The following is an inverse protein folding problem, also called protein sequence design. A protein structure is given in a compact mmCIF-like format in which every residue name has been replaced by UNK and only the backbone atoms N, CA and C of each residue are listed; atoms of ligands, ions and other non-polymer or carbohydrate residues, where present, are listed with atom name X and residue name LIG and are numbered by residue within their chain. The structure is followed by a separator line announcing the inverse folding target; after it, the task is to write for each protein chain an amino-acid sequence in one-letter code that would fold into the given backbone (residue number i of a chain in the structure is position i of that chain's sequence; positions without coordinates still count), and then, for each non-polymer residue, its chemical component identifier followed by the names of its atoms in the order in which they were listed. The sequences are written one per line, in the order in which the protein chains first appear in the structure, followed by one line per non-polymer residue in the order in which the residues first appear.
data_IF_098556749805
#
_entry.id   IF_098556749805
#
_cell.length_a   1.000
_cell.length_b   1.000
_cell.length_c   1.000
_cell.angle_alpha   90.00
_cell.angle_beta   90.00
_cell.angle_gamma   90.00
#
_symmetry.space_group_name_H-M   'P 1'
#
loop_
_entity.id
_entity.type
_entity.pdbx_description
1 polymer ?
#
# COMPACT_ATOMS: atom_id res chain seq x y z
N UNK A 1 7.33 9.90 25.23
CA UNK A 1 7.33 11.33 24.11
C UNK A 1 6.38 11.28 22.54
N UNK A 2 5.80 10.23 22.48
CA UNK A 2 4.84 9.99 21.65
C UNK A 2 3.21 10.75 22.18
N UNK A 3 3.17 10.32 23.86
CA UNK A 3 2.20 11.66 24.31
C UNK A 3 2.10 12.52 24.30
N UNK A 4 3.21 12.83 24.94
CA UNK A 4 3.73 14.29 25.40
C UNK A 4 3.88 14.88 24.34
N UNK A 5 4.78 14.65 23.02
CA UNK A 5 4.87 15.82 22.02
C UNK A 5 4.01 15.59 20.95
N UNK A 6 2.81 15.12 20.61
CA UNK A 6 1.64 14.32 20.37
C UNK A 6 1.61 14.60 19.10
N UNK A 7 2.98 14.17 18.18
CA UNK A 7 2.69 14.07 16.78
C UNK A 7 2.13 14.02 15.71
N UNK A 8 1.79 14.73 14.63
CA UNK A 8 0.99 14.60 13.54
C UNK A 8 1.21 13.27 12.26
N UNK A 9 2.77 12.99 12.39
CA UNK A 9 3.39 11.92 11.27
C UNK A 9 4.35 11.68 12.29
N UNK A 10 4.88 10.06 11.86
CA UNK A 10 5.78 9.59 12.85
C UNK A 10 6.65 8.75 11.48
N UNK A 11 7.92 9.12 11.72
CA UNK A 11 9.08 8.51 10.50
C UNK A 11 9.39 7.38 11.47
N UNK A 12 9.45 5.94 11.09
CA UNK A 12 10.07 4.76 11.54
C UNK A 12 10.75 3.78 11.03
N UNK A 13 11.83 3.93 11.08
CA UNK A 13 13.02 2.80 10.57
C UNK A 13 12.77 1.25 10.87
N UNK A 14 12.60 0.62 10.09
CA UNK A 14 12.45 -1.17 9.98
C UNK A 14 13.35 -1.68 10.60
N UNK A 15 14.76 -1.51 10.31
CA UNK A 15 15.53 -1.91 11.49
C UNK A 15 16.10 -1.05 12.98
N UNK A 16 15.70 -1.66 13.80
CA UNK A 16 16.15 -0.99 15.15
C UNK A 16 16.35 -1.66 16.08
N UNK A 17 17.66 -1.58 16.63
CA UNK A 17 18.29 -2.49 17.85
C UNK A 17 16.93 -2.46 18.87
N UNK A 18 17.07 -3.69 19.70
CA UNK A 18 16.35 -3.63 20.68
C UNK A 18 14.43 -4.14 20.72
N UNK A 19 14.23 -3.53 19.45
CA UNK A 19 12.71 -3.65 19.11
C UNK A 19 12.86 -3.34 17.06
N UNK A 20 12.06 -4.26 16.67
CA UNK A 20 11.51 -4.43 14.95
C UNK A 20 10.71 -3.30 15.04
N UNK A 21 10.90 -2.52 13.74
CA UNK A 21 10.18 -1.45 13.50
C UNK A 21 8.86 -1.91 13.19
N UNK A 22 8.41 -2.89 12.74
CA UNK A 22 7.20 -4.13 12.18
C UNK A 22 6.19 -3.87 13.98
N UNK A 23 7.11 -4.69 15.06
CA UNK A 23 6.56 -5.17 16.00
C UNK A 23 6.44 -3.44 16.70
N UNK A 24 6.66 -2.54 16.62
CA UNK A 24 6.74 -1.23 17.36
C UNK A 24 5.07 -0.51 16.48
N UNK A 25 5.20 -0.70 15.05
CA UNK A 25 4.26 -0.30 14.28
C UNK A 25 3.36 -0.84 14.78
N UNK A 26 3.03 -2.27 14.86
CA UNK A 26 1.63 -3.18 15.27
C UNK A 26 1.38 -2.37 16.31
N UNK A 27 2.13 -1.93 17.48
CA UNK A 27 1.77 -2.01 18.78
C UNK A 27 1.52 -0.67 19.21
N UNK A 28 1.90 0.36 17.90
CA UNK A 28 1.47 1.91 17.96
C UNK A 28 0.18 1.59 17.45
N UNK A 29 -0.40 1.06 16.49
CA UNK A 29 -1.64 1.01 15.17
C UNK A 29 -2.63 0.59 16.66
N UNK A 30 -2.41 -0.16 17.17
CA UNK A 30 -3.24 -0.50 18.24
C UNK A 30 -3.78 0.06 19.05
N UNK A 31 -2.62 0.70 19.73
CA UNK A 31 -2.88 1.24 20.98
C UNK A 31 -3.10 3.11 20.80
N UNK A 32 -2.43 3.49 19.51
CA UNK A 32 -2.74 4.82 19.30
C UNK A 32 -2.32 5.26 17.84
N UNK A 33 -3.36 4.44 17.27
CA UNK A 33 -3.24 4.80 14.97
C UNK A 33 -2.89 6.50 15.03
N UNK A 34 -2.28 6.34 14.59
CA UNK A 34 -1.69 7.47 13.77
C UNK A 34 -0.79 7.24 12.69
N UNK A 35 -0.49 8.71 11.71
CA UNK A 35 0.18 8.62 10.88
C UNK A 35 1.56 7.80 11.17
N UNK A 36 2.34 7.23 10.06
CA UNK A 36 3.72 6.56 10.31
C UNK A 36 3.83 6.47 8.88
N UNK A 37 5.47 6.81 8.41
CA UNK A 37 6.12 6.23 7.34
C UNK A 37 7.16 6.04 7.91
N UNK A 38 7.43 4.82 7.03
CA UNK A 38 8.41 4.11 7.14
C UNK A 38 9.48 4.31 6.68
N UNK A 39 10.88 3.98 6.82
CA UNK A 39 12.06 4.58 6.48
C UNK A 39 12.98 3.40 6.48
N UNK A 40 13.35 2.93 5.11
CA UNK A 40 13.65 1.37 5.21
C UNK A 40 14.99 1.28 3.95
N UNK A 41 16.49 0.54 4.22
CA UNK A 41 16.71 0.27 2.80
C UNK A 41 16.03 -0.81 2.17
N UNK A 42 15.91 -0.27 0.50
CA UNK A 42 14.63 -0.89 0.11
C UNK A 42 15.64 -1.74 -1.04
N UNK A 43 15.70 -3.33 -0.32
CA UNK A 43 16.13 -3.70 -1.29
C UNK A 43 14.70 -5.21 -2.18
N UNK A 44 15.14 -5.56 -2.77
CA UNK A 44 14.13 -6.94 -3.15
C UNK A 44 13.96 -7.74 -2.08
N UNK A 45 15.16 -8.01 -1.36
CA UNK A 45 15.10 -8.61 -0.24
C UNK A 45 14.24 -8.23 1.33
N UNK A 46 14.31 -6.79 1.03
CA UNK A 46 13.74 -5.78 1.90
C UNK A 46 11.96 -5.94 2.06
N UNK A 47 11.63 -6.04 0.51
CA UNK A 47 10.12 -5.59 0.23
C UNK A 47 9.32 -6.33 0.59
N UNK A 48 9.07 -7.50 1.50
CA UNK A 48 8.40 -7.94 1.91
C UNK A 48 7.69 -7.16 3.55
N UNK A 49 9.06 -7.19 4.41
CA UNK A 49 8.87 -5.91 5.13
C UNK A 49 8.39 -4.50 5.19
N UNK A 50 8.34 -4.11 4.06
CA UNK A 50 7.82 -3.21 4.08
C UNK A 50 6.28 -2.95 3.20
N UNK A 51 6.13 -4.15 2.60
CA UNK A 51 4.76 -4.23 2.56
C UNK A 51 3.88 -4.69 3.69
N UNK A 52 4.47 -5.32 4.56
CA UNK A 52 3.74 -5.61 5.67
C UNK A 52 3.52 -4.52 6.44
N UNK A 53 4.55 -3.62 6.50
CA UNK A 53 4.48 -2.07 7.82
C UNK A 53 3.02 -1.87 6.33
N UNK A 54 2.63 -1.27 5.47
CA UNK A 54 1.78 -0.74 4.54
C UNK A 54 0.01 -1.85 5.28
N UNK A 55 0.03 -2.82 5.47
CA UNK A 55 -0.86 -3.95 6.06
C UNK A 55 -1.22 -3.74 7.57
N UNK A 56 0.28 -3.17 8.24
CA UNK A 56 -0.18 -3.05 9.47
C UNK A 56 -0.45 -1.64 9.86
N UNK A 57 -0.40 -0.98 8.81
CA UNK A 57 -1.64 0.74 9.02
C UNK A 57 -0.41 1.59 8.40
N UNK A 58 0.58 1.40 8.40
CA UNK A 58 1.69 2.58 7.99
C UNK A 58 1.60 2.86 6.56
N UNK A 59 1.37 4.63 6.57
CA UNK A 59 0.65 5.26 5.29
C UNK A 59 1.76 4.74 4.08
N UNK A 60 2.86 5.02 4.10
CA UNK A 60 3.73 5.11 2.67
C UNK A 60 5.37 4.49 3.35
N UNK A 61 6.14 4.21 2.61
CA UNK A 61 7.56 4.05 2.58
C UNK A 61 8.06 4.91 1.83
N UNK A 62 9.72 5.17 2.67
CA UNK A 62 10.64 6.03 2.06
C UNK A 62 12.20 5.29 1.77
N UNK A 63 12.80 5.23 0.64
CA UNK A 63 13.74 4.74 0.29
C UNK A 63 15.16 4.89 1.20
N UNK A 64 15.81 4.37 1.48
CA UNK A 64 17.77 4.98 2.22
C UNK A 64 18.22 5.19 0.75
N UNK A 65 18.35 4.41 -0.21
CA UNK A 65 19.08 3.56 -1.03
C UNK A 65 19.20 4.59 -2.29
N UNK A 66 18.44 5.54 -2.05
CA UNK A 66 18.21 6.66 -3.09
C UNK A 66 19.64 7.88 -2.64
N UNK A 67 19.99 7.73 -1.44
CA UNK A 67 21.28 8.37 -1.28
C UNK A 67 22.63 8.22 -1.70
N UNK A 68 22.72 8.48 -3.31
CA UNK A 68 23.88 8.73 -4.06
C UNK A 68 24.39 9.96 -3.74
N UNK A 69 25.02 10.25 -3.21
CA UNK A 69 25.64 11.73 -2.33
C UNK A 69 26.20 12.38 -3.70
N UNK A 70 26.15 12.46 -5.07
CA UNK A 70 26.10 13.20 -6.18
C UNK A 70 25.32 14.43 -6.49
N UNK A 71 23.99 13.79 -6.78
CA UNK A 71 22.71 14.65 -7.66
C UNK A 71 21.70 14.13 -6.46
N UNK A 72 21.32 13.45 -5.86
CA UNK A 72 20.25 12.73 -5.05
C UNK A 72 19.78 13.68 -3.59
N UNK A 73 20.49 14.56 -2.95
CA UNK A 73 20.19 14.62 -1.74
C UNK A 73 18.97 15.92 -1.81
N UNK A 74 18.90 16.60 -2.78
CA UNK A 74 17.61 17.69 -2.86
C UNK A 74 16.50 16.70 -3.24
N UNK A 75 16.40 15.95 -4.58
CA UNK A 75 15.51 15.38 -4.82
C UNK A 75 14.69 14.08 -3.54
N UNK A 76 16.03 13.98 -3.38
CA UNK A 76 15.26 12.70 -1.77
C UNK A 76 14.78 13.46 -0.98
N UNK A 77 15.34 15.17 -0.08
CA UNK A 77 14.49 15.69 0.47
C UNK A 77 13.56 16.32 0.14
N UNK A 78 12.92 16.38 -0.99
CA UNK A 78 11.49 17.03 -1.62
C UNK A 78 10.62 15.46 -1.62
N UNK A 79 11.26 14.71 -2.06
CA UNK A 79 10.53 13.04 -1.63
C UNK A 79 9.62 12.95 -0.12
N UNK A 80 10.60 12.93 0.52
CA UNK A 80 10.27 13.02 2.11
C UNK A 80 9.43 14.17 2.67
N UNK A 81 9.55 14.85 2.05
CA UNK A 81 8.96 16.38 2.28
C UNK A 81 7.81 16.44 1.98
N UNK A 82 7.61 15.90 0.74
CA UNK A 82 6.39 15.81 0.29
C UNK A 82 5.07 14.11 1.02
N UNK A 83 5.99 13.26 0.89
CA UNK A 83 5.25 12.15 1.92
C UNK A 83 4.94 12.42 2.92
N UNK A 84 5.97 13.14 3.70
CA UNK A 84 5.54 13.78 5.24
C UNK A 84 4.04 14.29 5.46
N UNK A 85 4.21 15.49 4.64
CA UNK A 85 3.35 16.43 4.36
C UNK A 85 1.84 15.71 3.60
N UNK A 86 1.89 14.79 2.59
CA UNK A 86 0.70 14.15 2.04
C UNK A 86 0.30 12.80 3.75
N UNK A 87 0.96 12.18 3.95
CA UNK A 87 0.86 11.16 5.65
C UNK A 87 -0.27 12.15 6.74
N UNK A 88 -0.23 13.39 6.67
CA UNK A 88 -0.70 13.97 7.74
C UNK A 88 -2.62 13.90 7.05
N UNK A 89 -2.60 13.84 6.17
CA UNK A 89 -3.97 13.98 5.24
C UNK A 89 -5.11 12.23 5.75
N UNK A 90 -3.57 11.53 5.96
CA UNK A 90 -4.15 9.89 5.70
C UNK A 90 -5.47 9.75 6.82
N UNK A 91 -6.46 8.99 6.28
CA UNK A 91 -7.43 8.59 7.16
C UNK A 91 -7.11 7.23 7.69
N UNK A 92 -6.61 7.63 8.96
CA UNK A 92 -5.86 6.32 9.53
C UNK A 92 -7.39 4.99 10.32
N UNK A 93 -7.39 3.86 10.01
CA UNK A 93 -8.14 2.62 10.25
C UNK A 93 -7.88 2.21 11.90
N UNK A 94 -8.50 2.69 12.79
CA UNK A 94 -8.04 1.07 14.01
C UNK A 94 -8.14 0.23 13.24
N UNK A 95 -7.32 -0.35 13.67
CA UNK A 95 -7.32 -1.84 13.63
C UNK A 95 -8.11 -2.74 14.39
N UNK A 96 -9.26 -2.74 14.42
CA UNK A 96 -9.57 -3.63 15.19
C UNK A 96 -9.32 -5.04 14.83
N UNK A 97 -8.76 -5.78 15.16
CA UNK A 97 -7.96 -7.12 15.54
C UNK A 97 -9.44 -8.56 15.69
N UNK A 98 -10.57 -8.18 15.03
CA UNK A 98 -11.54 -9.05 15.01
C UNK A 98 -12.42 -8.53 13.95
N UNK A 99 -12.28 -8.28 12.84
CA UNK A 99 -12.75 -8.00 11.92
C UNK A 99 -12.79 -8.75 10.73
N UNK A 100 -11.72 -9.59 10.93
CA UNK A 100 -11.55 -11.07 9.83
C UNK A 100 -12.87 -12.02 9.74
N UNK A 101 -13.79 -11.85 10.29
CA UNK A 101 -14.97 -12.33 10.00
C UNK A 101 -16.55 -12.36 9.65
N UNK A 102 -16.34 -11.05 9.76
CA UNK A 102 -18.05 -10.49 9.61
C UNK A 102 -18.07 -9.02 8.63
N UNK A 103 -17.08 -9.40 7.61
CA UNK A 103 -17.40 -8.46 6.13
C UNK A 103 -19.08 -9.46 5.80
N UNK A 104 -19.72 -8.84 6.42
CA UNK A 104 -20.95 -9.21 6.28
C UNK A 104 -21.41 -9.40 4.22
N UNK A 105 -21.44 -10.48 4.38
CA UNK A 105 -22.06 -11.52 2.98
C UNK A 105 -23.75 -10.57 2.94
N UNK A 106 -22.94 -9.34 2.18
CA UNK A 106 -24.55 -8.78 1.21
C UNK A 106 -24.10 -9.99 0.11
N UNK A 107 -24.63 -10.82 0.16
CA UNK A 107 -25.22 -11.10 -1.29
C UNK A 107 -25.98 -9.65 -1.76
N UNK A 108 -25.33 -9.19 -2.26
CA UNK A 108 -25.29 -8.00 -3.55
C UNK A 108 -25.72 -9.44 -4.56
N UNK A 109 -26.29 -10.09 -5.02
CA UNK A 109 -26.96 -10.74 -6.30
C UNK A 109 -27.02 -9.87 -7.25
N UNK A 110 -25.50 -9.64 -8.01
CA UNK A 110 -25.00 -8.61 -9.04
C UNK A 110 -25.95 -10.30 -9.52
N UNK A 111 -26.86 -9.86 -10.19
CA UNK A 111 -27.27 -10.34 -11.16
C UNK A 111 -26.43 -10.71 -12.29
N UNK A 112 -26.12 -11.95 -12.79
CA UNK A 112 -25.12 -12.30 -13.85
C UNK A 112 -25.20 -11.95 -14.86
N UNK A 113 -25.86 -10.18 -14.97
CA UNK A 113 -26.25 -9.57 -16.30
C UNK A 113 -24.49 -9.88 -16.36
N UNK A 114 -24.54 -10.86 -17.56
CA UNK A 114 -23.17 -10.97 -18.78
C UNK A 114 -23.00 -9.68 -19.32
N UNK A 115 -22.39 -8.66 -18.11
CA UNK A 115 -22.38 -7.22 -18.65
C UNK A 115 -21.18 -7.18 -19.94
N UNK A 116 -21.66 -7.13 -20.76
CA UNK A 116 -20.35 -7.52 -22.63
C UNK A 116 -19.84 -6.40 -21.81
N UNK A 117 -18.90 -6.16 -21.39
CA UNK A 117 -17.37 -4.78 -20.78
C UNK A 117 -17.27 -4.49 -21.86
N UNK A 118 -17.65 -5.48 -23.47
CA UNK A 118 -16.81 -5.06 -24.32
C UNK A 118 -14.90 -4.26 -24.57
N UNK A 119 -15.11 -3.54 -25.19
CA UNK A 119 -13.73 -2.39 -24.88
C UNK A 119 -13.12 -1.77 -24.09
N UNK A 120 -14.23 -1.67 -22.84
CA UNK A 120 -13.98 -1.25 -21.80
C UNK A 120 -13.02 -1.30 -20.91
N UNK A 121 -12.01 -0.64 -19.93
CA UNK A 121 -11.08 -0.59 -19.51
C UNK A 121 -10.92 0.67 -18.35
N UNK A 122 -10.37 0.05 -17.02
CA UNK A 122 -10.34 0.93 -15.68
C UNK A 122 -9.16 1.66 -15.67
N UNK A 123 -8.55 2.70 -15.63
CA UNK A 123 -7.18 3.08 -15.47
C UNK A 123 -7.08 4.07 -13.62
N UNK A 124 -6.41 3.50 -12.92
CA UNK A 124 -6.19 3.72 -11.65
C UNK A 124 -4.79 4.23 -11.71
N UNK A 125 -4.43 5.29 -11.42
CA UNK A 125 -3.17 6.35 -10.71
C UNK A 125 -3.31 6.63 -9.43
N UNK A 126 -2.23 6.14 -8.67
CA UNK A 126 -1.99 6.40 -7.31
C UNK A 126 -0.50 6.56 -6.64
N UNK A 127 -0.20 7.18 -5.49
CA UNK A 127 0.87 7.39 -5.15
C UNK A 127 0.95 7.42 -3.61
N UNK A 128 1.11 8.27 -2.46
CA UNK A 128 1.16 8.18 -1.27
C UNK A 128 -0.01 7.68 -0.50
N UNK A 129 0.18 6.62 0.22
CA UNK A 129 -1.59 6.06 0.76
C UNK A 129 -2.08 5.02 -0.54
N UNK A 130 -1.54 5.55 -1.70
CA UNK A 130 -2.18 3.86 -2.81
C UNK A 130 -2.22 2.70 -3.17
N UNK A 131 -1.24 2.10 -1.99
CA UNK A 131 -1.13 0.83 -2.15
C UNK A 131 -2.50 0.01 -1.07
N UNK A 132 -2.47 0.92 -0.29
CA UNK A 132 -3.82 0.31 0.77
C UNK A 132 -5.03 0.65 -0.16
N UNK A 133 -5.28 2.18 -0.82
CA UNK A 133 -6.41 2.14 -1.38
C UNK A 133 -6.67 1.09 -2.73
N UNK A 134 -5.97 0.74 -3.25
CA UNK A 134 -5.64 -0.41 -4.55
C UNK A 134 -6.00 -1.69 -3.76
N UNK A 135 -5.46 -1.96 -2.45
CA UNK A 135 -5.75 -3.21 -1.96
C UNK A 135 -7.32 -3.10 -1.81
N UNK A 136 -8.13 -2.15 -0.93
CA UNK A 136 -8.96 -1.67 -0.31
C UNK A 136 -10.53 -1.89 -1.94
N UNK A 137 -9.85 -1.39 -2.91
CA UNK A 137 -10.44 -1.12 -4.41
C UNK A 137 -10.63 -2.34 -4.92
N UNK A 138 -9.55 -3.25 -5.29
CA UNK A 138 -9.51 -4.46 -5.87
C UNK A 138 -10.13 -5.35 -5.09
N UNK A 139 -10.37 -5.63 -3.60
CA UNK A 139 -10.16 -6.83 -2.70
C UNK A 139 -12.28 -7.00 -2.78
N UNK A 140 -13.06 -5.48 -2.84
CA UNK A 140 -14.54 -5.23 -3.24
C UNK A 140 -14.76 -5.64 -4.22
N UNK A 141 -14.05 -5.99 -5.36
CA UNK A 141 -14.12 -5.90 -6.85
C UNK A 141 -14.96 -7.78 -6.91
N UNK A 142 -15.75 -7.61 -8.13
CA UNK A 142 -16.08 -8.99 -8.20
C UNK A 142 -15.56 -9.74 -9.11
N UNK A 143 -15.34 -10.88 -9.80
CA UNK A 143 -14.44 -11.71 -10.76
C UNK A 143 -14.63 -11.02 -12.17
N UNK A 144 -15.88 -10.58 -12.77
CA UNK A 144 -16.72 -10.01 -13.52
C UNK A 144 -16.31 -8.31 -14.29
N UNK A 145 -15.59 -8.11 -13.99
CA UNK A 145 -15.15 -6.56 -14.05
C UNK A 145 -14.05 -6.77 -15.51
N UNK A 146 -14.33 -5.00 -15.98
CA UNK A 146 -13.42 -4.96 -17.11
C UNK A 146 -12.13 -5.23 -16.74
N UNK A 147 -10.89 -5.11 -17.66
CA UNK A 147 -9.63 -5.18 -17.45
C UNK A 147 -8.96 -3.57 -16.92
N UNK A 148 -8.16 -3.85 -16.04
CA UNK A 148 -7.78 -3.04 -15.15
C UNK A 148 -6.46 -2.82 -15.02
N UNK A 149 -5.63 -1.44 -15.56
CA UNK A 149 -4.55 -0.80 -15.86
C UNK A 149 -4.47 -0.10 -14.24
N UNK A 150 -3.14 0.02 -13.70
CA UNK A 150 -2.84 0.32 -12.47
C UNK A 150 -1.32 0.78 -12.64
N UNK A 151 -1.18 2.27 -12.37
CA UNK A 151 0.15 3.13 -12.45
C UNK A 151 0.27 2.94 -10.64
N UNK A 152 0.82 2.75 -9.99
CA UNK A 152 1.53 3.44 -8.16
C UNK A 152 2.72 3.76 -8.85
N UNK A 153 3.13 5.24 -7.98
CA UNK A 153 4.51 5.28 -7.69
C UNK A 153 4.95 4.73 -6.72
N UNK A 154 5.93 3.70 -7.12
CA UNK A 154 6.82 2.73 -6.29
C UNK A 154 7.97 2.36 -6.58
N UNK A 155 8.99 1.93 -5.86
CA UNK A 155 10.21 1.63 -6.31
C UNK A 155 9.88 0.10 -7.66
N UNK A 156 10.55 -0.16 -8.40
CA UNK A 156 10.16 -1.09 -9.25
C UNK A 156 10.79 -2.65 -8.55
N UNK A 157 11.52 -2.64 -7.94
CA UNK A 157 11.76 -4.15 -6.96
C UNK A 157 10.35 -4.36 -6.08
N UNK A 158 9.51 -3.13 -5.80
CA UNK A 158 8.28 -3.27 -5.27
C UNK A 158 6.81 -3.73 -5.84
N UNK A 159 7.10 -3.56 -7.22
CA UNK A 159 5.82 -4.15 -7.97
C UNK A 159 5.62 -5.44 -8.54
N UNK A 160 6.83 -5.83 -8.58
CA UNK A 160 5.84 -7.54 -8.53
C UNK A 160 5.57 -8.03 -7.02
N UNK A 161 6.64 -8.00 -6.12
CA UNK A 161 5.87 -8.07 -4.80
C UNK A 161 4.44 -7.95 -4.34
N UNK A 162 4.17 -6.41 -4.63
CA UNK A 162 3.20 -6.23 -4.46
C UNK A 162 1.74 -6.65 -5.59
N UNK A 163 2.07 -6.99 -6.64
CA UNK A 163 1.11 -7.25 -7.35
C UNK A 163 0.61 -9.00 -7.19
N UNK A 164 2.17 -9.55 -6.41
CA UNK A 164 1.71 -11.11 -5.96
C UNK A 164 1.18 -11.27 -5.34
N UNK A 165 1.19 -10.40 -3.76
CA UNK A 165 0.18 -9.95 -2.54
C UNK A 165 -0.73 -9.56 -2.64
N UNK A 166 -1.62 -8.73 -3.99
CA UNK A 166 -2.63 -8.09 -4.40
C UNK A 166 -3.54 -9.63 -5.11
N UNK A 167 -2.81 -10.87 -5.97
CA UNK A 167 -2.96 -11.33 -6.32
C UNK A 167 -3.83 -12.79 -5.51
N UNK A 168 -3.47 -13.15 -4.56
CA UNK A 168 -3.57 -13.61 -3.19
C UNK A 168 -4.83 -13.32 -2.62
N UNK A 169 -5.22 -11.59 -2.62
CA UNK A 169 -6.04 -11.46 -1.71
C UNK A 169 -7.05 -11.28 -2.60
N UNK A 170 -7.17 -10.68 -3.54
CA UNK A 170 -8.50 -10.32 -4.56
C UNK A 170 -8.97 -11.85 -5.56
N UNK A 171 -10.32 -11.09 -5.98
CA UNK A 171 -11.07 -11.91 -6.38
C UNK A 171 -10.56 -12.64 -8.15
N UNK A 172 -10.40 -10.89 -8.26
CA UNK A 172 -9.41 -10.47 -9.63
C UNK A 172 -7.56 -11.49 -9.87
N UNK A 173 -7.13 -11.40 -10.79
CA UNK A 173 -6.41 -11.61 -11.27
C UNK A 173 -5.30 -10.61 -11.33
N UNK A 174 -4.35 -10.43 -10.40
CA UNK A 174 -3.24 -9.42 -10.50
C UNK A 174 -2.11 -9.66 -10.75
N UNK A 175 -1.61 -9.40 -12.06
CA UNK A 175 -0.09 -9.08 -12.35
C UNK A 175 0.62 -8.09 -12.51
N UNK A 176 2.34 -7.99 -12.50
CA UNK A 176 3.42 -6.99 -12.79
C UNK A 176 2.97 -6.88 -14.49
N UNK A 177 2.83 -5.80 -14.97
CA UNK A 177 2.77 -5.64 -16.53
C UNK A 177 4.36 -5.81 -16.84
N UNK A 178 4.83 -6.42 -17.55
CA UNK A 178 5.92 -6.89 -18.51
C UNK A 178 6.29 -6.06 -19.58
N UNK A 179 4.38 -5.43 -20.13
CA UNK A 179 4.93 -4.43 -21.57
C UNK A 179 4.12 -5.89 -22.63
N UNK A 180 3.27 -5.77 -23.70
CA UNK A 180 2.72 -6.40 -24.48
C UNK A 180 1.62 -7.20 -24.24
N UNK A 181 1.38 -7.37 -23.13
CA UNK A 181 0.25 -8.33 -22.42
C UNK A 181 -1.19 -8.27 -22.88
N UNK A 182 -2.03 -8.48 -23.26
CA UNK A 182 -3.97 -7.76 -23.43
C UNK A 182 -3.77 -7.82 -22.28
N UNK A 183 -4.82 -6.99 -21.98
CA UNK A 183 -5.59 -6.48 -20.57
C UNK A 183 -7.10 -7.27 -20.45
N UNK A 184 -7.09 -8.60 -20.07
CA UNK A 184 -8.54 -9.02 -19.82
C UNK A 184 -8.94 -8.50 -18.89
N UNK A 185 -10.87 -8.78 -19.04
CA UNK A 185 -11.59 -8.67 -17.99
C UNK A 185 -11.27 -9.74 -16.65
N UNK A 186 -11.43 -9.38 -15.23
CA UNK A 186 -11.25 -10.25 -14.37
C UNK A 186 -9.20 -10.49 -13.83
#
# INVERSE_FOLDING_TARGET
LIRELNPDVLTLDIEMPKMDGLDFLERLMRLRPMPVLMISTLTEANSEPALLALELGAVDFISKTKFDMATGLESFSDEVVSKIRMSVYAKIKKSTANQSEQSVKQNLSYAANQANWGNKLIIVGASTGGTEAIREFLMELPPDVPGILIAQHMPESFTKPFANRLNTQCRITVIEAQGGERVLPG
#
